data_IF_334895036055
#
_entry.id   IF_334895036055
#
_cell.length_a   1.000
_cell.length_b   1.000
_cell.length_c   1.000
_cell.angle_alpha   90.00
_cell.angle_beta   90.00
_cell.angle_gamma   90.00
#
_symmetry.space_group_name_H-M   'P 1'
#
loop_
_entity.id
_entity.type
_entity.pdbx_description
1 polymer ?
#
# COMPACT_ATOMS: atom_id res chain seq x y z
N UNK A 1 -29.18 61.72 -22.38
CA UNK A 1 -28.50 60.87 -23.60
C UNK A 1 -28.37 59.66 -22.43
N UNK A 2 -28.95 58.76 -22.15
CA UNK A 2 -27.99 57.99 -21.39
C UNK A 2 -27.52 56.21 -22.26
N UNK A 3 -26.42 56.41 -22.15
CA UNK A 3 -25.86 55.05 -23.14
C UNK A 3 -25.74 54.24 -22.28
N UNK A 4 -26.85 52.69 -22.68
CA UNK A 4 -26.28 51.77 -21.67
C UNK A 4 -25.12 51.24 -22.54
N UNK A 5 -24.19 50.64 -21.23
CA UNK A 5 -23.57 49.41 -21.49
C UNK A 5 -24.16 47.95 -21.51
N UNK A 6 -24.03 47.54 -22.69
CA UNK A 6 -24.79 45.87 -22.82
C UNK A 6 -23.58 45.20 -22.14
N UNK A 7 -22.78 44.71 -21.00
CA UNK A 7 -21.84 43.64 -20.62
C UNK A 7 -22.80 42.36 -21.25
N UNK A 8 -21.96 42.06 -22.20
CA UNK A 8 -21.84 40.49 -22.48
C UNK A 8 -20.82 39.64 -21.88
N UNK A 9 -21.85 38.83 -20.59
CA UNK A 9 -21.34 38.08 -19.77
C UNK A 9 -20.95 36.53 -20.78
N UNK A 10 -19.71 36.14 -21.44
CA UNK A 10 -19.72 35.15 -22.06
C UNK A 10 -19.09 34.26 -20.81
N UNK A 11 -20.01 33.17 -21.15
CA UNK A 11 -20.04 32.07 -19.39
C UNK A 11 -19.62 30.97 -20.61
N UNK A 12 -18.18 30.83 -20.83
CA UNK A 12 -17.80 29.82 -21.37
C UNK A 12 -17.63 28.33 -20.20
N UNK A 13 -18.60 28.04 -20.08
CA UNK A 13 -18.78 26.30 -20.15
C UNK A 13 -17.93 25.51 -20.27
N UNK A 14 -16.30 25.53 -19.54
CA UNK A 14 -15.41 24.31 -19.84
C UNK A 14 -16.34 22.97 -19.04
N UNK A 15 -16.52 22.16 -20.16
CA UNK A 15 -17.05 21.16 -19.72
C UNK A 15 -15.83 20.01 -18.93
N UNK A 16 -15.87 20.20 -17.79
CA UNK A 16 -14.78 19.02 -17.65
C UNK A 16 -15.38 17.72 -18.05
N UNK A 17 -14.62 17.45 -19.10
CA UNK A 17 -14.49 15.69 -19.37
C UNK A 17 -13.91 15.30 -17.91
N UNK A 18 -14.87 14.82 -16.83
CA UNK A 18 -14.69 13.32 -16.31
C UNK A 18 -14.18 12.16 -17.07
N UNK A 19 -12.92 12.07 -17.41
CA UNK A 19 -12.58 10.60 -17.87
C UNK A 19 -12.75 9.85 -16.94
N UNK A 20 -13.45 8.76 -16.84
CA UNK A 20 -13.81 7.80 -16.10
C UNK A 20 -12.11 7.03 -15.95
N UNK A 21 -11.86 7.13 -15.65
CA UNK A 21 -10.35 6.67 -15.39
C UNK A 21 -10.84 5.37 -14.49
N UNK A 22 -10.90 4.06 -15.38
CA UNK A 22 -11.30 2.62 -14.29
C UNK A 22 -10.67 2.65 -13.56
N UNK A 23 -11.42 2.77 -12.13
CA UNK A 23 -9.65 2.09 -10.98
C UNK A 23 -9.35 1.43 -11.64
N UNK A 24 -8.53 0.92 -11.67
CA UNK A 24 -7.78 -0.23 -11.10
C UNK A 24 -7.60 -0.83 -9.45
N UNK A 25 -8.09 -2.06 -9.67
CA UNK A 25 -8.49 -2.56 -8.50
C UNK A 25 -7.66 -3.49 -7.57
N UNK A 26 -7.68 -2.65 -6.81
CA UNK A 26 -5.93 -3.76 -5.59
C UNK A 26 -6.21 -3.74 -4.71
N UNK A 27 -5.83 -5.21 -4.27
CA UNK A 27 -6.48 -6.12 -3.60
C UNK A 27 -5.12 -6.51 -2.61
N UNK A 28 -4.51 -6.25 -1.84
CA UNK A 28 -3.90 -7.30 -0.44
C UNK A 28 -4.62 -8.44 0.38
N UNK A 29 -4.14 -9.38 0.32
CA UNK A 29 -3.75 -10.38 1.17
C UNK A 29 -2.69 -11.21 1.88
N UNK A 30 -3.15 -11.08 3.38
CA UNK A 30 -1.93 -11.95 4.30
C UNK A 30 -2.19 -13.35 4.69
N UNK A 31 -0.65 -14.22 4.70
CA UNK A 31 -1.01 -15.08 4.98
C UNK A 31 0.35 -15.21 5.80
N UNK A 32 0.40 -16.32 6.55
CA UNK A 32 1.19 -16.97 7.54
C UNK A 32 2.28 -17.76 7.00
N UNK A 33 2.49 -18.34 5.65
CA UNK A 33 3.26 -19.15 5.16
C UNK A 33 3.70 -18.89 3.76
N UNK A 34 4.48 -19.42 2.75
CA UNK A 34 4.94 -18.76 1.67
C UNK A 34 4.06 -19.52 -0.10
N UNK A 35 2.80 -20.78 0.82
CA UNK A 35 2.39 -21.13 -0.30
C UNK A 35 1.12 -20.95 -0.09
N UNK A 36 1.16 -20.06 0.22
CA UNK A 36 -0.50 -18.44 0.47
C UNK A 36 -1.56 -19.43 0.29
N UNK A 37 -2.32 -20.51 1.17
CA UNK A 37 -3.21 -21.31 1.12
C UNK A 37 -4.04 -20.41 2.19
N UNK A 38 -3.61 -20.50 3.38
CA UNK A 38 -4.57 -19.41 4.49
C UNK A 38 -4.12 -18.79 4.54
N UNK A 39 -5.06 -17.48 4.88
CA UNK A 39 -5.22 -16.35 5.28
C UNK A 39 -4.89 -16.10 6.46
N UNK A 40 -4.48 -15.48 6.83
CA UNK A 40 -3.59 -14.67 8.73
C UNK A 40 -3.72 -13.33 8.32
N UNK A 41 -4.70 -12.78 9.21
CA UNK A 41 -4.37 -11.13 10.01
C UNK A 41 -4.13 -11.00 11.55
N UNK A 42 -3.53 -12.39 12.07
CA UNK A 42 -3.01 -12.16 13.50
C UNK A 42 -1.81 -12.92 13.41
N UNK A 43 -0.48 -12.69 13.74
CA UNK A 43 0.75 -13.25 13.59
C UNK A 43 1.56 -12.79 15.33
N UNK A 44 2.27 -13.96 15.50
CA UNK A 44 3.35 -13.80 16.77
C UNK A 44 4.96 -12.86 16.08
N UNK A 45 5.84 -12.08 16.40
CA UNK A 45 6.94 -11.92 16.08
C UNK A 45 7.45 -12.73 15.76
N UNK A 46 7.53 -13.88 15.70
CA UNK A 46 8.50 -14.73 15.57
C UNK A 46 8.77 -15.30 13.90
N UNK A 47 6.96 -15.36 13.76
CA UNK A 47 6.95 -15.51 12.42
C UNK A 47 7.09 -14.54 11.34
N UNK A 48 7.28 -14.87 10.10
CA UNK A 48 7.16 -14.13 8.86
C UNK A 48 5.86 -14.20 8.11
N UNK A 49 5.75 -12.56 7.72
CA UNK A 49 4.14 -12.12 7.56
C UNK A 49 4.87 -12.26 5.99
N UNK A 50 3.58 -12.88 5.55
CA UNK A 50 3.33 -12.80 3.68
C UNK A 50 2.45 -11.70 3.15
N UNK A 51 2.20 -11.03 2.44
CA UNK A 51 1.24 -10.39 1.28
C UNK A 51 1.40 -10.71 0.18
N UNK A 52 0.54 -10.84 -0.43
CA UNK A 52 0.47 -10.56 -2.01
C UNK A 52 -0.55 -10.18 -2.03
N UNK A 53 -0.11 -8.67 -3.37
CA UNK A 53 -1.27 -7.86 -3.94
C UNK A 53 -1.14 -8.17 -5.44
N UNK A 54 -2.38 -7.99 -5.61
CA UNK A 54 -2.75 -8.03 -6.63
C UNK A 54 -3.60 -6.95 -7.36
N UNK A 55 -3.26 -6.36 -8.78
CA UNK A 55 -3.40 -5.45 -9.55
C UNK A 55 -4.36 -5.52 -10.43
N UNK A 56 -5.29 -5.28 -10.90
CA UNK A 56 -6.29 -6.15 -11.82
C UNK A 56 -6.58 -4.55 -13.09
N UNK A 57 -6.69 -4.95 -14.25
CA UNK A 57 -7.37 -4.19 -15.50
C UNK A 57 -6.02 -3.00 -15.54
N UNK A 58 -4.77 -3.04 -15.38
CA UNK A 58 -3.51 -2.33 -15.07
C UNK A 58 -3.53 -1.47 -17.01
N UNK A 59 -3.84 -0.94 -17.43
CA UNK A 59 -3.40 0.21 -18.47
C UNK A 59 -2.30 0.10 -18.63
N UNK A 60 -1.69 0.43 -20.10
CA UNK A 60 -0.10 0.18 -20.63
C UNK A 60 0.45 2.03 -19.93
N UNK A 61 1.74 1.69 -19.05
CA UNK A 61 2.43 2.63 -18.76
C UNK A 61 3.55 2.57 -17.95
N UNK A 62 4.22 3.21 -17.24
CA UNK A 62 5.34 2.99 -16.43
C UNK A 62 4.58 3.36 -15.06
N UNK A 63 4.62 2.74 -13.91
CA UNK A 63 4.12 2.30 -12.94
C UNK A 63 5.67 2.59 -11.73
N UNK A 64 5.87 3.02 -10.37
CA UNK A 64 6.08 2.68 -9.57
C UNK A 64 5.45 2.25 -8.64
N UNK A 65 5.70 1.05 -8.27
CA UNK A 65 5.06 0.50 -6.74
C UNK A 65 5.99 0.51 -5.69
N UNK A 66 5.00 1.19 -4.66
CA UNK A 66 5.70 1.27 -3.43
C UNK A 66 4.50 0.41 -2.54
N UNK A 67 5.55 -0.48 -1.48
CA UNK A 67 4.62 -1.13 -0.60
C UNK A 67 5.72 -0.70 1.04
N UNK A 68 4.72 -0.19 1.75
CA UNK A 68 5.16 0.17 3.29
C UNK A 68 4.65 -1.19 4.05
N UNK A 69 5.27 -1.35 5.21
CA UNK A 69 4.97 -2.36 6.70
C UNK A 69 5.33 -0.97 7.40
N UNK A 70 4.16 -0.65 7.35
CA UNK A 70 4.14 0.35 9.23
C UNK A 70 3.85 -0.38 10.06
N UNK A 71 4.80 -0.06 11.67
CA UNK A 71 4.71 -0.87 13.09
C UNK A 71 3.49 0.17 13.66
N UNK A 72 2.48 -0.53 14.98
CA UNK A 72 1.87 -0.10 15.46
C UNK A 72 2.24 1.75 15.77
N UNK A 73 3.93 2.27 15.87
CA UNK A 73 4.12 3.45 16.22
C UNK A 73 3.95 4.35 14.95
N UNK A 74 3.41 3.46 13.94
CA UNK A 74 3.53 4.73 12.30
C UNK A 74 4.49 4.61 11.81
N UNK A 75 6.08 4.13 12.18
CA UNK A 75 7.11 4.35 11.44
C UNK A 75 7.53 2.84 10.51
N UNK A 76 7.84 3.03 9.35
CA UNK A 76 8.01 2.47 8.09
C UNK A 76 9.24 1.47 8.81
N UNK A 77 8.61 0.08 8.92
CA UNK A 77 9.96 -0.73 9.39
C UNK A 77 10.31 -1.65 8.34
N UNK A 78 9.40 -1.55 7.42
CA UNK A 78 10.11 -1.78 5.70
C UNK A 78 9.67 -1.34 5.22
N UNK A 79 10.27 -0.86 3.73
CA UNK A 79 9.71 -0.34 2.37
C UNK A 79 10.16 -1.17 1.24
N UNK A 80 9.52 -1.15 0.27
CA UNK A 80 9.76 -2.45 -1.09
C UNK A 80 9.17 -1.22 -1.99
N UNK A 81 10.18 -0.76 -3.56
CA UNK A 81 9.92 -0.61 -5.03
C UNK A 81 10.16 -0.92 -5.75
N UNK A 82 9.43 -0.80 -6.74
CA UNK A 82 9.28 -1.72 -7.90
C UNK A 82 8.90 -1.09 -9.40
N UNK A 83 9.58 -0.77 -9.78
CA UNK A 83 9.63 -0.30 -11.45
C UNK A 83 8.97 -0.99 -12.41
N UNK A 84 7.63 -1.13 -13.49
CA UNK A 84 6.85 -2.10 -14.37
C UNK A 84 6.76 -0.90 -15.02
N UNK A 85 7.07 -1.55 -16.47
CA UNK A 85 7.08 -1.29 -17.66
C UNK A 85 5.75 -2.04 -18.14
N UNK A 86 4.65 -1.42 -18.81
CA UNK A 86 3.62 -2.46 -19.66
C UNK A 86 3.19 -1.79 -20.87
N UNK A 87 3.68 -2.24 -21.75
CA UNK A 87 3.67 -2.02 -23.27
C UNK A 87 2.26 -2.41 -23.68
N UNK A 88 1.35 -3.14 -23.11
CA UNK A 88 0.31 -4.07 -23.73
C UNK A 88 -0.75 -3.55 -22.05
N UNK A 89 -1.86 -3.58 -22.09
CA UNK A 89 -2.70 -3.52 -21.02
C UNK A 89 -2.77 -5.02 -20.10
N UNK A 90 -2.84 -5.09 -18.86
CA UNK A 90 -2.77 -6.81 -18.71
C UNK A 90 -3.79 -6.59 -17.12
N UNK A 91 -4.80 -7.73 -17.63
CA UNK A 91 -5.79 -7.77 -17.09
C UNK A 91 -5.40 -8.54 -15.54
N UNK A 92 -4.22 -8.93 -15.17
CA UNK A 92 -3.94 -9.01 -13.66
C UNK A 92 -2.52 -9.27 -13.42
N UNK A 93 -1.81 -8.43 -12.23
CA UNK A 93 -0.19 -8.62 -12.12
C UNK A 93 -0.14 -8.63 -10.37
N UNK A 94 0.03 -9.69 -9.98
CA UNK A 94 0.62 -10.12 -8.61
C UNK A 94 1.84 -9.79 -8.18
N UNK A 95 1.89 -9.47 -6.52
CA UNK A 95 3.26 -9.11 -6.52
C UNK A 95 2.75 -9.76 -4.83
N UNK A 96 4.17 -9.73 -4.63
CA UNK A 96 4.51 -10.36 -3.47
C UNK A 96 5.41 -9.68 -2.13
N UNK A 97 5.51 -9.56 -1.17
CA UNK A 97 6.19 -8.94 -0.16
C UNK A 97 5.70 -9.68 1.34
N UNK A 98 7.02 -9.51 1.99
CA UNK A 98 6.98 -10.19 3.61
C UNK A 98 7.68 -9.46 4.22
N UNK A 99 7.64 -9.87 5.21
CA UNK A 99 8.23 -8.89 6.90
C UNK A 99 8.58 -9.84 8.02
N UNK A 100 10.00 -10.07 8.13
CA UNK A 100 10.03 -10.80 9.38
C UNK A 100 10.63 -10.03 10.32
N UNK A 101 10.68 -9.88 11.53
CA UNK A 101 10.91 -9.08 12.62
C UNK A 101 12.06 -9.53 13.52
N UNK A 102 12.91 -8.37 13.47
CA UNK A 102 14.10 -9.03 14.35
C UNK A 102 14.04 -8.97 15.84
N UNK A 103 14.89 -9.90 15.97
CA UNK A 103 14.71 -10.04 17.69
C UNK A 103 16.24 -8.88 18.42
N UNK A 104 16.05 -8.87 19.67
CA UNK A 104 16.65 -7.68 20.33
C UNK A 104 18.14 -8.62 20.12
N UNK A 105 19.15 -7.77 20.56
CA UNK A 105 20.35 -8.32 20.78
C UNK A 105 20.52 -8.97 21.67
N UNK A 106 21.91 -9.65 21.77
CA UNK A 106 22.12 -10.13 23.69
C UNK A 106 22.09 -9.35 24.45
N UNK A 107 22.64 -7.85 24.52
CA UNK A 107 22.76 -7.22 25.52
C UNK A 107 21.32 -6.27 25.99
N UNK A 108 20.17 -6.45 25.08
CA UNK A 108 18.69 -6.13 25.48
C UNK A 108 18.32 -7.00 26.05
N UNK A 109 18.43 -8.46 25.65
CA UNK A 109 17.78 -9.26 26.12
C UNK A 109 18.44 -9.65 27.46
N UNK A 110 19.66 -9.65 27.96
CA UNK A 110 19.83 -9.64 28.73
C UNK A 110 19.68 -8.86 30.08
N UNK A 111 19.40 -7.04 29.81
CA UNK A 111 18.73 -6.25 30.39
C UNK A 111 17.15 -6.39 30.79
N UNK A 112 16.41 -6.65 29.51
CA UNK A 112 14.90 -6.24 29.99
C UNK A 112 14.70 -7.60 29.40
N UNK A 113 15.09 -9.05 29.47
CA UNK A 113 14.44 -10.19 29.59
C UNK A 113 13.33 -10.02 27.91
N UNK A 114 13.28 -9.23 26.91
CA UNK A 114 12.47 -9.69 26.21
C UNK A 114 13.02 -9.72 24.76
N UNK A 115 12.25 -10.91 24.62
CA UNK A 115 13.15 -11.14 22.87
C UNK A 115 12.98 -10.28 21.77
N UNK A 116 11.52 -9.64 21.69
CA UNK A 116 11.39 -8.27 20.60
C UNK A 116 11.22 -7.03 21.04
N UNK A 117 11.41 -6.46 20.37
CA UNK A 117 10.76 -4.74 20.59
C UNK A 117 9.32 -4.56 20.71
N UNK A 118 8.89 -4.11 21.62
CA UNK A 118 7.60 -3.92 22.64
C UNK A 118 7.07 -2.89 21.63
N UNK A 119 7.42 -2.18 20.36
CA UNK A 119 6.87 -1.42 19.40
C UNK A 119 6.07 -2.21 18.70
N UNK A 120 6.64 -3.71 18.41
CA UNK A 120 6.38 -4.60 17.29
C UNK A 120 4.80 -5.02 17.56
N UNK A 121 3.92 -4.85 18.93
CA UNK A 121 3.44 -5.64 19.45
C UNK A 121 1.86 -4.79 18.90
N UNK A 122 0.97 -4.97 18.51
CA UNK A 122 0.06 -3.78 17.95
C UNK A 122 -0.65 -4.50 16.82
N UNK A 123 -1.15 -3.56 16.10
CA UNK A 123 -1.66 -3.14 15.00
C UNK A 123 -0.95 -2.51 14.23
N UNK A 124 -0.84 -3.59 13.02
CA UNK A 124 0.51 -3.06 12.05
C UNK A 124 -0.34 -2.61 10.82
N UNK A 125 0.23 -2.17 9.88
CA UNK A 125 -0.20 -1.52 8.37
C UNK A 125 0.26 -1.83 7.36
N UNK A 126 0.10 -2.88 6.13
CA UNK A 126 0.74 -2.75 5.15
C UNK A 126 0.06 -1.59 4.15
N UNK A 127 0.84 -0.75 3.36
CA UNK A 127 -0.07 0.58 2.34
C UNK A 127 0.72 0.33 1.19
N UNK A 128 0.36 -0.32 0.29
CA UNK A 128 0.63 0.03 -1.13
C UNK A 128 0.29 1.06 -2.10
N UNK A 129 1.93 1.92 -2.25
CA UNK A 129 1.15 2.72 -3.60
C UNK A 129 1.15 2.55 -4.60
N UNK A 130 0.74 3.46 -5.94
CA UNK A 130 1.30 3.30 -7.07
C UNK A 130 1.50 4.48 -7.56
N UNK A 131 2.53 5.06 -8.12
CA UNK A 131 2.56 6.41 -8.61
C UNK A 131 2.82 7.11 -7.03
N UNK A 132 3.02 6.50 -6.22
CA UNK A 132 2.97 7.84 -5.13
C UNK A 132 1.16 7.99 -4.44
N UNK A 133 0.21 7.20 -5.13
CA UNK A 133 -1.07 7.25 -4.40
C UNK A 133 -1.26 5.77 -4.36
N UNK A 134 -1.95 5.69 -2.60
CA UNK A 134 -2.35 5.17 -1.93
C UNK A 134 -3.47 4.03 -2.36
N UNK A 135 -3.29 3.08 -2.74
CA UNK A 135 -4.51 2.12 -3.42
C UNK A 135 -4.80 1.21 -3.04
N UNK A 136 -3.48 0.75 -1.95
CA UNK A 136 -4.60 -0.55 -0.46
C UNK A 136 -3.98 -0.13 0.41
N UNK A 137 -4.73 -0.24 1.85
CA UNK A 137 -4.21 -0.09 3.32
C UNK A 137 -4.77 -1.54 3.49
N UNK A 138 -3.66 -2.91 3.84
CA UNK A 138 -4.45 -3.80 5.01
C UNK A 138 -3.77 -3.80 6.32
N UNK A 139 -4.65 -4.17 6.96
CA UNK A 139 -4.36 -4.37 8.53
C UNK A 139 -4.14 -5.63 8.80
N UNK A 140 -3.19 -5.70 10.03
CA UNK A 140 -3.07 -6.99 10.45
C UNK A 140 -2.68 -6.91 12.14
N UNK A 141 -2.33 -8.08 12.82
CA UNK A 141 -2.27 -7.93 14.14
C UNK A 141 -0.65 -8.97 14.88
N UNK A 142 -0.13 -7.94 15.60
CA UNK A 142 1.24 -8.60 16.22
C UNK A 142 1.00 -9.00 17.63
N UNK A 143 0.58 -10.49 18.36
CA UNK A 143 0.55 -10.48 19.54
C UNK A 143 1.84 -11.36 20.18
#
# INVERSE_FOLDING_TARGET
>A
MVKYIVLFFCLSLLGLCSANAKDTETTCVMYGESDFTVEKYTFTPKEKFFAVIDLTEIPPGEYLITIDWQNPTGQIARQSSYSLLLEDPKDHFRLYSWLKLWKNGFLTRSFTGREFNDNYFGEWHLAVYVNGQLVVRQQFQVT
#
